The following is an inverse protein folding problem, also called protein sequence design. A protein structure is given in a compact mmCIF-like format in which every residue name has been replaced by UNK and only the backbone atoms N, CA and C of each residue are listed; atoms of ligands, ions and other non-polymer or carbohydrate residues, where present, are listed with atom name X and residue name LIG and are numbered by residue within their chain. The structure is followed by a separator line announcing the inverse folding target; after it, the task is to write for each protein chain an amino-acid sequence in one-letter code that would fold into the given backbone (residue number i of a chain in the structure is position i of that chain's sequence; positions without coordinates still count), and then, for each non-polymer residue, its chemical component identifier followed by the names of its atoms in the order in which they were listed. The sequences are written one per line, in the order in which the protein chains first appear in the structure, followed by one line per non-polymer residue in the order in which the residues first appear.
data_IF_635620926505
#
_entry.id   IF_635620926505
#
_cell.length_a   1.000
_cell.length_b   1.000
_cell.length_c   1.000
_cell.angle_alpha   90.00
_cell.angle_beta   90.00
_cell.angle_gamma   90.00
#
_symmetry.space_group_name_H-M   'P 1'
#
loop_
_entity.id
_entity.type
_entity.pdbx_description
1 polymer ?
#
# COMPACT_ATOMS: atom_id res chain seq x y z
N UNK A 1 -3.11 17.41 -14.91
CA UNK A 1 -2.42 16.84 -15.86
C UNK A 1 -2.17 15.87 -14.83
N UNK A 2 -1.76 14.49 -14.28
CA UNK A 2 -1.19 13.63 -13.62
C UNK A 2 -0.57 12.22 -14.14
N UNK A 3 0.21 13.26 -15.38
CA UNK A 3 0.74 12.43 -15.98
C UNK A 3 2.74 12.32 -16.09
N UNK A 4 2.86 12.50 -14.49
CA UNK A 4 4.64 12.36 -14.54
C UNK A 4 4.83 10.74 -14.39
N UNK A 5 5.57 10.08 -15.36
CA UNK A 5 5.92 8.66 -14.77
C UNK A 5 6.87 8.77 -13.54
N UNK A 6 6.86 9.79 -13.30
CA UNK A 6 7.85 9.90 -11.80
C UNK A 6 6.47 9.57 -10.69
N UNK A 7 5.56 10.28 -10.89
CA UNK A 7 4.75 9.78 -9.88
C UNK A 7 4.04 8.38 -9.12
N UNK A 8 3.85 8.33 -11.02
CA UNK A 8 3.67 6.64 -10.94
C UNK A 8 4.78 5.37 -10.55
N UNK A 9 5.98 5.77 -10.91
CA UNK A 9 7.20 5.07 -10.15
C UNK A 9 7.22 5.32 -8.71
N UNK A 10 7.18 6.39 -8.06
CA UNK A 10 6.64 6.37 -6.57
C UNK A 10 5.39 5.85 -5.93
N UNK A 11 4.96 6.04 -6.45
CA UNK A 11 3.54 5.50 -6.08
C UNK A 11 4.29 3.66 -6.41
N UNK A 12 3.99 3.38 -7.00
CA UNK A 12 4.56 1.83 -7.47
C UNK A 12 5.34 1.58 -6.45
N UNK A 13 6.87 1.90 -5.81
CA UNK A 13 7.49 1.90 -4.82
C UNK A 13 7.10 1.71 -3.25
N UNK A 14 6.43 2.80 -3.13
CA UNK A 14 5.20 3.22 -1.91
C UNK A 14 4.41 1.43 -1.83
N UNK A 15 3.60 1.41 -2.95
CA UNK A 15 3.09 0.15 -2.81
C UNK A 15 3.48 -1.11 -2.50
N UNK A 16 4.65 -1.19 -3.00
CA UNK A 16 6.06 -2.22 -2.92
C UNK A 16 6.13 -2.49 -1.54
N UNK A 17 6.11 -1.60 -0.77
CA UNK A 17 6.96 -1.23 0.51
C UNK A 17 5.96 -1.15 1.78
N UNK A 18 4.71 -0.55 1.65
CA UNK A 18 3.47 -1.15 1.93
C UNK A 18 3.27 -3.21 2.50
N UNK A 19 3.37 -3.26 1.05
CA UNK A 19 2.66 -4.81 0.80
C UNK A 19 3.76 -5.79 1.47
N UNK A 20 5.23 -5.33 1.00
CA UNK A 20 6.45 -5.92 1.98
C UNK A 20 6.06 -5.96 3.47
N UNK A 21 6.19 -4.70 3.87
CA UNK A 21 5.73 -4.37 5.29
C UNK A 21 4.79 -5.24 6.18
N UNK A 22 3.11 -5.54 5.54
CA UNK A 22 2.22 -6.24 5.73
C UNK A 22 2.59 -7.33 5.73
N UNK A 23 2.68 -8.15 4.36
CA UNK A 23 3.09 -9.69 3.81
C UNK A 23 3.81 -9.71 5.55
N UNK A 24 5.22 -9.20 5.28
CA UNK A 24 5.93 -9.53 6.65
C UNK A 24 5.58 -9.25 7.91
N UNK A 25 4.52 -9.44 7.91
CA UNK A 25 3.38 -9.04 9.73
C UNK A 25 2.16 -9.49 9.60
N UNK A 26 1.48 -10.01 8.23
CA UNK A 26 0.23 -10.85 7.96
C UNK A 26 -0.13 -12.37 8.73
N UNK A 27 -0.85 -12.63 9.24
CA UNK A 27 -1.03 -13.61 10.14
C UNK A 27 -0.75 -14.94 9.02
N UNK A 28 -1.07 -14.56 7.86
CA UNK A 28 -1.06 -16.03 6.73
C UNK A 28 -0.52 -15.13 5.40
N UNK A 29 0.19 -16.05 5.01
CA UNK A 29 0.86 -16.31 3.64
C UNK A 29 -0.26 -15.58 2.69
N UNK A 30 0.66 -14.63 1.96
CA UNK A 30 -0.35 -13.85 0.89
C UNK A 30 0.20 -15.07 -0.45
N UNK A 31 -0.46 -15.67 -0.74
CA UNK A 31 -0.95 -16.11 -2.20
C UNK A 31 0.15 -15.22 -3.81
N UNK A 32 1.05 -15.86 -4.23
CA UNK A 32 1.80 -14.57 -5.38
C UNK A 32 0.51 -14.44 -6.26
N UNK A 33 -0.68 -15.25 -6.74
CA UNK A 33 -1.49 -14.53 -7.72
C UNK A 33 -1.98 -13.10 -6.65
N UNK A 34 -2.13 -13.66 -5.51
CA UNK A 34 -3.24 -12.17 -5.27
C UNK A 34 -1.59 -11.05 -4.33
N UNK A 35 -0.56 -11.30 -4.41
CA UNK A 35 0.53 -10.21 -4.00
C UNK A 35 0.51 -9.47 -5.40
N UNK A 36 0.06 -9.89 -6.55
CA UNK A 36 0.04 -8.67 -7.87
C UNK A 36 -1.11 -7.72 -7.81
N UNK A 37 -2.01 -8.82 -7.29
CA UNK A 37 -3.62 -7.79 -7.11
C UNK A 37 -3.44 -6.70 -6.10
N UNK A 38 -3.39 -7.05 -4.93
CA UNK A 38 -3.15 -5.91 -3.43
C UNK A 38 -2.04 -5.05 -4.48
N UNK A 39 -0.69 -5.61 -5.22
CA UNK A 39 0.39 -4.43 -5.66
C UNK A 39 -0.46 -3.32 -6.70
N UNK A 40 -0.45 -3.91 -7.73
CA UNK A 40 -1.81 -3.03 -8.43
C UNK A 40 -2.76 -2.18 -7.86
N UNK A 41 -3.64 -2.52 -6.82
CA UNK A 41 -4.66 -1.87 -6.04
C UNK A 41 -4.29 -0.97 -5.68
N UNK A 42 -3.23 -1.16 -4.08
CA UNK A 42 -2.15 0.13 -3.80
C UNK A 42 -1.69 0.96 -4.86
N UNK A 43 -1.09 0.74 -6.22
CA UNK A 43 -0.49 1.75 -6.80
C UNK A 43 -1.31 2.34 -7.47
N UNK A 44 -2.46 1.58 -7.95
CA UNK A 44 -3.81 2.60 -8.47
C UNK A 44 -4.44 3.76 -7.17
N UNK A 45 -4.64 3.28 -5.76
CA UNK A 45 -4.62 4.00 -5.07
C UNK A 45 -4.31 5.37 -4.54
N UNK A 46 -2.79 5.06 -4.26
CA UNK A 46 -1.79 5.61 -3.42
C UNK A 46 -1.04 6.73 -5.42
N UNK A 47 -1.61 6.47 -6.25
CA UNK A 47 -0.97 7.27 -7.24
C UNK A 47 -1.71 8.55 -7.50
N UNK A 48 -2.79 8.55 -7.04
CA UNK A 48 -3.83 10.35 -6.79
C UNK A 48 -3.13 10.99 -5.82
N UNK A 49 -2.93 10.27 -4.63
CA UNK A 49 -1.86 11.11 -3.41
C UNK A 49 -0.86 11.05 -3.78
N UNK A 50 -0.20 10.92 -4.47
CA UNK A 50 1.24 11.26 -5.17
C UNK A 50 1.31 13.09 -5.25
N UNK A 51 1.86 13.59 -4.28
CA UNK A 51 1.82 15.38 -4.73
C UNK A 51 1.28 15.84 -3.73
N UNK A 52 0.01 15.29 -3.17
CA UNK A 52 -0.57 15.64 -1.89
C UNK A 52 -0.16 15.22 -0.51
N UNK A 53 -0.73 15.52 0.34
CA UNK A 53 -0.34 14.93 1.75
C UNK A 53 0.14 12.99 2.10
N UNK A 54 1.14 13.47 3.02
CA UNK A 54 1.30 12.08 3.32
C UNK A 54 0.11 11.11 4.20
N UNK A 55 -0.62 11.90 4.90
CA UNK A 55 -1.74 11.20 5.25
C UNK A 55 -3.13 10.65 4.09
N UNK A 56 -2.90 11.34 2.81
CA UNK A 56 -4.15 10.67 1.64
C UNK A 56 -3.21 9.62 1.47
N UNK A 57 -1.79 9.27 1.39
CA UNK A 57 -1.15 8.31 0.84
C UNK A 57 -1.40 6.96 2.27
N UNK A 58 -1.12 7.21 3.28
CA UNK A 58 -2.00 6.55 4.44
C UNK A 58 -3.14 5.90 4.46
N UNK A 59 -4.24 7.02 3.86
CA UNK A 59 -5.92 6.69 4.30
C UNK A 59 -6.13 5.46 2.49
N UNK A 60 -5.36 6.03 1.55
CA UNK A 60 -5.29 5.28 0.28
C UNK A 60 -4.96 4.08 0.64
N UNK A 61 -3.64 3.82 0.98
CA UNK A 61 -3.21 2.66 1.40
C UNK A 61 -4.05 1.76 2.06
N UNK A 62 -4.33 2.11 3.33
CA UNK A 62 -5.46 1.32 5.00
C UNK A 62 -6.51 0.89 4.09
N UNK A 63 -7.26 1.66 2.86
CA UNK A 63 -8.60 1.32 2.56
C UNK A 63 -7.93 -0.13 1.57
N UNK A 64 -7.06 0.25 0.79
CA UNK A 64 -7.11 -1.41 0.18
C UNK A 64 -6.69 -2.25 0.77
N UNK A 65 -6.22 -2.20 1.86
CA UNK A 65 -5.33 -3.21 2.72
C UNK A 65 -6.78 -3.57 3.61
N UNK A 66 -8.04 -2.81 3.79
CA UNK A 66 -9.08 -3.16 4.78
C UNK A 66 -9.99 -4.06 3.60
N UNK A 67 -10.58 -3.32 2.65
CA UNK A 67 -10.82 -4.17 1.44
C UNK A 67 -9.94 -5.19 1.23
N UNK A 68 -9.15 -5.49 1.37
CA UNK A 68 -7.98 -6.87 0.90
C UNK A 68 -9.14 -7.77 2.07
N UNK A 69 -8.64 -7.39 3.43
CA UNK A 69 -8.65 -8.49 4.67
C UNK A 69 -10.76 -9.17 4.45
N UNK A 70 -11.10 -7.56 3.76
CA UNK A 70 -12.50 -7.90 4.30
C UNK A 70 -13.04 -9.22 3.04
N UNK A 71 -12.49 -9.02 2.00
CA UNK A 71 -12.09 -10.19 0.62
C UNK A 71 -11.34 -11.52 1.58
N UNK A 72 -10.77 -11.12 2.30
CA UNK A 72 -9.96 -12.38 2.49
C UNK A 72 -9.82 -12.63 4.11
N UNK A 73 -10.81 -13.20 4.55
CA UNK A 73 -11.15 -13.35 6.32
C UNK A 73 -10.07 -14.01 7.21
N UNK A 74 -9.30 -14.58 6.43
CA UNK A 74 -7.84 -15.51 6.79
C UNK A 74 -6.96 -14.68 7.42
N UNK A 75 -6.78 -13.35 6.89
CA UNK A 75 -5.67 -12.95 6.65
C UNK A 75 -5.98 -11.78 7.48
N UNK A 76 -5.28 -11.29 8.45
CA UNK A 76 -4.79 -9.85 9.17
C UNK A 76 -3.98 -9.76 9.12
N UNK A 77 -3.03 -8.16 9.00
CA UNK A 77 -1.83 -7.93 9.21
C UNK A 77 -2.61 -6.05 10.18
N UNK A 78 -1.02 -5.49 10.26
CA UNK A 78 -0.74 -4.31 10.24
C UNK A 78 -1.43 -3.37 9.52
N UNK A 79 -1.87 -2.20 9.94
CA UNK A 79 -2.28 -0.80 8.97
C UNK A 79 -0.80 0.23 8.97
N UNK A 80 -0.99 1.11 7.59
CA UNK A 80 -0.11 1.83 7.53
C UNK A 80 -0.11 2.94 8.53
N UNK A 81 0.69 3.59 9.58
CA UNK A 81 0.89 4.38 10.49
C UNK A 81 1.48 5.70 9.99
N UNK A 82 2.42 5.47 9.04
CA UNK A 82 3.69 6.49 8.59
C UNK A 82 3.87 5.86 6.97
N UNK A 83 4.14 7.46 5.95
CA UNK A 83 4.79 7.13 4.94
C UNK A 83 5.55 8.19 5.03
N UNK A 84 6.67 7.81 4.56
CA UNK A 84 7.81 8.60 3.90
C UNK A 84 8.26 9.18 2.43
N UNK A 85 7.20 9.52 1.80
CA UNK A 85 7.87 9.57 0.17
C UNK A 85 8.57 9.71 -0.02
N UNK A 86 9.60 10.41 0.20
CA UNK A 86 10.98 11.22 0.25
C UNK A 86 11.89 9.80 0.10
N UNK A 87 11.91 9.36 0.98
CA UNK A 87 12.42 8.01 1.25
C UNK A 87 11.81 6.44 0.26
N UNK A 88 10.47 6.82 0.30
CA UNK A 88 9.60 5.52 0.04
C UNK A 88 9.43 4.59 1.47
N UNK A 89 9.78 4.75 2.68
CA UNK A 89 9.95 4.29 3.76
C UNK A 89 8.11 4.26 4.01
N UNK A 90 7.79 2.86 4.71
CA UNK A 90 6.82 2.82 5.07
C UNK A 90 6.64 2.42 6.41
N UNK A 91 6.00 3.05 7.56
CA UNK A 91 5.39 2.37 9.05
C UNK A 91 4.26 2.25 9.66
N UNK A 92 4.59 0.30 9.73
CA UNK A 92 3.38 -0.17 10.35
C UNK A 92 3.28 -0.28 11.53
N UNK A 93 1.53 -0.41 11.86
CA UNK A 93 1.05 -0.67 13.69
C UNK A 93 0.26 -1.41 13.23
N UNK A 94 -0.29 -1.94 14.53
CA UNK A 94 -1.44 -3.02 14.83
C UNK A 94 -2.46 -2.09 15.92
#
# INVERSE_FOLDING_TARGET
MPDTPEADQIARDIAENVYAAYAHQATSAIHPSNEQVILTRLAEAIRPAIGGSTEDIVAASNTVLDDWETNNPDVRGPRVVTVMPADRSVSMGF
#
